data_IF_664994945996
#
_entry.id   IF_664994945996
#
_cell.length_a   1.000
_cell.length_b   1.000
_cell.length_c   1.000
_cell.angle_alpha   90.00
_cell.angle_beta   90.00
_cell.angle_gamma   90.00
#
_symmetry.space_group_name_H-M   'P 1'
#
loop_
_entity.id
_entity.type
_entity.pdbx_description
1 polymer ?
#
# COMPACT_ATOMS: atom_id res chain seq x y z
N UNK A 1 4.74 -11.50 -0.24
CA UNK A 1 4.69 -11.26 -1.68
C UNK A 1 3.18 -11.17 -2.14
N UNK A 2 1.77 -11.59 -1.50
CA UNK A 2 0.41 -11.38 -1.83
C UNK A 2 0.17 -9.69 -1.37
N UNK A 3 0.72 -9.52 -0.03
CA UNK A 3 -0.04 -8.11 1.01
C UNK A 3 0.89 -7.49 0.31
N UNK A 4 1.74 -7.59 -0.67
CA UNK A 4 2.87 -6.21 -1.08
C UNK A 4 1.59 -5.43 -2.50
N UNK A 5 1.70 -6.97 -3.15
CA UNK A 5 0.84 -6.35 -4.69
C UNK A 5 -0.64 -5.71 -4.28
N UNK A 6 -1.21 -6.52 -3.25
CA UNK A 6 -2.36 -6.01 -2.68
C UNK A 6 -2.60 -4.58 -2.08
N UNK A 7 -1.50 -4.47 -0.78
CA UNK A 7 -1.89 -2.85 -0.69
C UNK A 7 -1.85 -2.02 -1.98
N UNK A 8 -0.64 -2.22 -3.19
CA UNK A 8 -0.70 -0.95 -4.21
C UNK A 8 -2.09 -0.73 -4.68
N UNK A 9 -2.81 -2.50 -5.35
CA UNK A 9 -3.49 -2.15 -6.27
C UNK A 9 -5.16 -1.68 -5.52
N UNK A 10 -5.07 -1.92 -3.95
CA UNK A 10 -6.43 -1.84 -3.28
C UNK A 10 -6.36 -0.82 -2.78
N UNK A 11 -5.11 -0.31 -2.14
CA UNK A 11 -5.16 0.34 -0.84
C UNK A 11 -4.13 1.72 -1.47
N UNK A 12 -3.81 1.88 -2.91
CA UNK A 12 -2.95 2.82 -3.39
C UNK A 12 -1.89 2.98 -2.65
N UNK A 13 -1.25 1.97 -1.95
CA UNK A 13 -0.03 2.31 -1.37
C UNK A 13 1.80 2.84 -2.09
N UNK A 14 2.01 4.16 -1.49
CA UNK A 14 2.76 4.85 -2.56
C UNK A 14 4.65 4.02 -1.17
N UNK A 15 4.17 3.36 0.04
CA UNK A 15 5.25 3.43 0.78
C UNK A 15 5.19 1.90 1.40
N UNK A 16 6.25 1.31 1.50
CA UNK A 16 6.55 -0.54 1.66
C UNK A 16 7.25 -0.16 2.65
N UNK A 17 7.18 -0.96 3.80
CA UNK A 17 8.22 -0.98 5.21
C UNK A 17 8.29 -2.77 5.26
N UNK A 18 9.52 -3.14 5.44
CA UNK A 18 10.31 -4.44 5.61
C UNK A 18 10.81 -4.34 6.74
N UNK A 19 10.96 -6.30 7.36
CA UNK A 19 11.60 -6.38 8.65
C UNK A 19 12.85 -7.41 7.99
N UNK A 20 14.41 -6.38 8.10
CA UNK A 20 14.91 -6.17 7.47
C UNK A 20 16.26 -7.34 8.38
N UNK A 21 15.78 -7.81 10.17
CA UNK A 21 16.32 -8.58 10.74
C UNK A 21 14.95 -10.32 10.85
N UNK A 22 14.04 -9.93 9.99
CA UNK A 22 13.00 -11.25 10.33
C UNK A 22 12.71 -11.66 9.51
N UNK A 23 12.87 -11.25 7.74
CA UNK A 23 12.86 -11.56 6.76
C UNK A 23 14.19 -12.16 5.89
N UNK A 24 14.61 -13.44 5.05
CA UNK A 24 15.55 -13.54 4.66
C UNK A 24 15.44 -12.43 3.30
N UNK A 25 17.13 -12.38 2.58
CA UNK A 25 16.97 -11.71 1.19
C UNK A 25 15.95 -12.20 0.41
N UNK A 26 15.92 -13.15 0.01
CA UNK A 26 15.20 -14.01 -1.29
C UNK A 26 14.04 -13.65 -1.02
N UNK A 27 13.55 -13.85 -0.10
CA UNK A 27 12.01 -13.53 0.21
C UNK A 27 11.44 -11.82 0.51
N UNK A 28 12.81 -11.19 0.75
CA UNK A 28 12.34 -9.79 0.68
C UNK A 28 12.43 -9.03 -1.29
N UNK A 29 13.21 -9.41 -1.58
CA UNK A 29 13.72 -9.30 -2.94
C UNK A 29 12.45 -9.44 -3.56
N UNK A 30 11.15 -10.55 -3.53
CA UNK A 30 10.68 -11.08 -4.08
C UNK A 30 9.22 -10.47 -3.74
N UNK A 31 9.31 -9.93 -2.48
CA UNK A 31 7.96 -8.72 -1.74
C UNK A 31 7.88 -7.39 -2.70
N UNK A 32 9.60 -7.20 -2.74
CA UNK A 32 9.65 -5.31 -3.07
C UNK A 32 9.45 -5.24 -4.44
N UNK A 33 9.75 -6.47 -5.33
CA UNK A 33 9.51 -6.54 -7.14
C UNK A 33 8.21 -6.39 -6.82
N UNK A 34 7.15 -7.44 -6.28
CA UNK A 34 5.67 -7.91 -5.92
C UNK A 34 5.23 -6.17 -6.35
N UNK A 35 5.65 -6.08 -5.39
CA UNK A 35 5.20 -4.28 -4.73
C UNK A 35 5.46 -3.23 -5.84
N UNK A 36 6.53 -3.13 -6.51
CA UNK A 36 6.78 -2.01 -8.13
C UNK A 36 6.34 -2.37 -8.94
N UNK A 37 6.05 -3.45 -9.59
CA UNK A 37 5.24 -4.12 -10.24
C UNK A 37 3.87 -4.46 -10.11
N UNK A 38 3.50 -3.97 -9.33
CA UNK A 38 1.59 -3.98 -9.08
C UNK A 38 1.14 -2.58 -9.36
N UNK A 39 -0.16 -2.59 -10.02
CA UNK A 39 -0.65 -1.13 -9.84
C UNK A 39 -1.78 -0.88 -9.10
N UNK A 40 -2.40 0.36 -9.16
CA UNK A 40 -3.42 0.81 -8.49
C UNK A 40 -4.38 0.29 -9.37
N UNK A 41 -5.59 -0.68 -8.69
CA UNK A 41 -6.86 -1.03 -9.81
C UNK A 41 -7.96 -0.94 -8.83
N UNK A 42 -8.80 -0.14 -9.04
CA UNK A 42 -9.60 0.92 -8.08
C UNK A 42 -10.85 -0.17 -8.59
N UNK A 43 -11.25 -1.30 -7.68
CA UNK A 43 -12.61 -1.67 -7.66
C UNK A 43 -13.64 -0.63 -6.27
N UNK A 44 -14.87 -0.85 -6.68
CA UNK A 44 -15.79 0.36 -5.77
C UNK A 44 -15.32 -0.09 -4.60
N UNK A 45 -15.57 -0.99 -3.77
CA UNK A 45 -14.87 -1.28 -2.64
C UNK A 45 -13.79 -0.85 -1.93
N UNK A 46 -12.91 -0.69 -2.48
CA UNK A 46 -11.49 -0.04 -2.49
C UNK A 46 -11.42 0.91 -2.93
N UNK A 47 -11.79 1.90 -3.62
CA UNK A 47 -11.77 3.04 -3.80
C UNK A 47 -12.79 4.20 -2.37
N UNK A 48 -13.96 3.05 -2.49
CA UNK A 48 -14.42 3.69 -0.93
C UNK A 48 -14.04 3.97 0.39
N UNK A 49 -12.92 2.81 0.42
CA UNK A 49 -12.00 3.03 1.55
C UNK A 49 -11.11 4.06 1.62
N UNK A 50 -10.32 3.90 0.41
CA UNK A 50 -9.04 5.04 -0.11
C UNK A 50 -10.08 6.70 0.62
N UNK A 51 -10.72 6.58 0.12
CA UNK A 51 -11.67 7.95 -0.11
C UNK A 51 -11.72 8.63 1.27
N UNK A 52 -12.18 7.43 2.88
CA UNK A 52 -12.06 7.82 3.59
C UNK A 52 -10.74 8.05 4.40
N UNK A 53 -10.07 7.71 3.65
CA UNK A 53 -8.61 7.77 4.33
C UNK A 53 -8.26 9.07 3.86
N UNK A 54 -8.71 9.30 2.83
CA UNK A 54 -8.56 10.76 2.28
C UNK A 54 -8.95 12.00 3.24
N UNK A 55 -10.25 11.47 2.97
CA UNK A 55 -10.91 12.48 3.91
C UNK A 55 -10.42 12.94 5.09
N UNK A 56 -9.85 11.62 5.96
CA UNK A 56 -9.40 12.06 7.44
C UNK A 56 -8.03 13.27 7.07
N UNK A 57 -7.29 12.59 6.02
CA UNK A 57 -6.61 13.13 6.04
C UNK A 57 -5.87 14.89 5.40
N UNK A 58 -7.54 14.98 4.61
CA UNK A 58 -7.80 16.43 4.29
C UNK A 58 -8.00 16.92 5.53
N UNK A 59 -9.17 16.68 6.69
CA UNK A 59 -9.64 17.01 7.48
C UNK A 59 -8.34 17.57 8.74
N UNK A 60 -7.38 16.71 8.71
CA UNK A 60 -6.12 16.63 9.45
C UNK A 60 -5.59 18.20 8.75
N UNK A 61 -4.81 18.24 7.77
CA UNK A 61 -4.36 19.18 6.90
C UNK A 61 -5.15 20.52 7.58
N UNK A 62 -6.33 20.64 7.02
CA UNK A 62 -6.79 21.97 7.18
C UNK A 62 -7.51 22.22 8.43
N UNK A 63 -6.92 22.07 9.40
CA UNK A 63 -6.89 21.90 11.08
C UNK A 63 -5.46 22.38 11.45
N UNK A 64 -4.17 22.39 10.63
CA UNK A 64 -3.56 22.93 10.20
C UNK A 64 -2.97 24.56 10.67
#
# INVERSE_FOLDING_TARGET
TYSAHQGVEHDDMNVLCIGGRIIGSELAFEIIEAFLNARYEPQERHARRLDKVLEIEKRGLDAL
#
